data_IF_301474534815
#
_entry.id   IF_301474534815
#
_cell.length_a   1.000
_cell.length_b   1.000
_cell.length_c   1.000
_cell.angle_alpha   90.00
_cell.angle_beta   90.00
_cell.angle_gamma   90.00
#
_symmetry.space_group_name_H-M   'P 1'
#
loop_
_entity.id
_entity.type
_entity.pdbx_description
1 polymer ?
#
# COMPACT_ATOMS: atom_id res chain seq x y z
N UNK A 1 -40.72 -3.72 29.05
CA UNK A 1 -39.25 -4.51 29.32
C UNK A 1 -39.09 -5.03 27.39
N UNK A 2 -38.51 -3.69 26.58
CA UNK A 2 -38.21 -3.87 25.30
C UNK A 2 -36.72 -3.72 25.07
N UNK A 3 -36.40 -4.90 25.45
CA UNK A 3 -34.53 -5.15 25.36
C UNK A 3 -33.94 -4.70 23.82
N UNK A 4 -33.88 -3.73 23.26
CA UNK A 4 -33.50 -3.44 21.81
C UNK A 4 -31.86 -3.54 22.27
N UNK A 5 -31.91 -4.89 21.39
CA UNK A 5 -30.08 -5.14 21.27
C UNK A 5 -29.64 -4.03 19.69
N UNK A 6 -28.88 -3.03 20.40
CA UNK A 6 -28.16 -2.75 19.21
C UNK A 6 -27.29 -3.27 18.52
N UNK A 7 -27.59 -4.00 16.97
CA UNK A 7 -26.44 -4.45 15.98
C UNK A 7 -25.36 -4.11 16.53
N UNK A 8 -24.48 -4.80 16.57
CA UNK A 8 -22.39 -4.78 17.27
C UNK A 8 -22.06 -3.62 15.76
N UNK A 9 -21.10 -2.63 16.26
CA UNK A 9 -20.69 -2.16 15.06
C UNK A 9 -20.16 -2.70 14.04
N UNK A 10 -20.27 -2.10 12.83
CA UNK A 10 -19.35 -2.41 11.54
C UNK A 10 -18.11 -2.73 11.48
N UNK A 11 -17.28 -2.44 12.92
CA UNK A 11 -16.04 -2.41 12.63
C UNK A 11 -15.47 -3.83 12.78
N UNK A 12 -15.57 -5.05 12.94
CA UNK A 12 -15.62 -6.33 13.36
C UNK A 12 -15.15 -7.26 12.43
N UNK A 13 -15.83 -6.90 10.88
CA UNK A 13 -15.71 -7.81 10.22
C UNK A 13 -14.83 -8.09 9.56
N UNK A 14 -13.67 -9.07 9.31
CA UNK A 14 -13.00 -9.47 8.78
C UNK A 14 -12.45 -9.22 7.36
N UNK A 15 -13.71 -9.55 6.56
CA UNK A 15 -13.96 -9.79 5.15
C UNK A 15 -14.84 -8.69 4.74
N UNK A 16 -14.41 -7.33 3.51
CA UNK A 16 -15.39 -7.20 2.65
C UNK A 16 -17.00 -7.25 3.15
N UNK A 17 -17.56 -6.82 2.86
CA UNK A 17 -19.52 -7.15 2.39
C UNK A 17 -19.24 -7.34 1.41
N UNK A 18 -19.36 -8.69 0.99
CA UNK A 18 -20.23 -8.98 -0.49
C UNK A 18 -21.46 -8.59 -1.12
N UNK A 19 -21.27 -7.88 -1.97
CA UNK A 19 -23.34 -6.94 -2.13
C UNK A 19 -23.59 -8.40 -2.60
N UNK A 20 -24.85 -8.50 -2.95
CA UNK A 20 -25.88 -9.28 -3.14
C UNK A 20 -26.21 -9.80 -4.62
N UNK A 21 -25.82 -8.25 -5.47
CA UNK A 21 -25.22 -8.37 -7.12
C UNK A 21 -24.04 -8.63 -7.87
N UNK A 22 -23.26 -9.31 -6.69
CA UNK A 22 -21.54 -9.58 -6.82
C UNK A 22 -22.28 -11.32 -7.00
N UNK A 23 -22.95 -11.98 -6.12
CA UNK A 23 -23.18 -13.01 -6.49
C UNK A 23 -24.29 -13.39 -7.19
N UNK A 24 -24.96 -12.53 -8.24
CA UNK A 24 -25.88 -12.80 -9.05
C UNK A 24 -25.05 -13.52 -10.33
N UNK A 25 -26.15 -14.70 -10.54
CA UNK A 25 -25.73 -15.51 -11.82
C UNK A 25 -26.16 -15.47 -12.90
N UNK A 26 -25.24 -14.94 -14.16
CA UNK A 26 -25.35 -14.46 -15.38
C UNK A 26 -24.69 -15.79 -16.50
N UNK A 27 -25.67 -15.85 -17.54
CA UNK A 27 -25.33 -16.82 -18.52
C UNK A 27 -25.24 -15.78 -19.62
N UNK A 28 -24.03 -16.21 -20.53
CA UNK A 28 -23.25 -15.43 -21.19
C UNK A 28 -22.70 -16.14 -22.40
N UNK A 29 -23.44 -15.92 -23.64
CA UNK A 29 -22.39 -16.90 -24.41
C UNK A 29 -21.41 -16.24 -24.93
N UNK A 30 -20.29 -17.03 -24.82
CA UNK A 30 -18.81 -16.37 -25.77
C UNK A 30 -18.46 -17.25 -26.77
N UNK A 31 -18.01 -16.59 -27.78
CA UNK A 31 -18.05 -17.17 -29.25
C UNK A 31 -16.74 -16.62 -29.65
N UNK A 32 -15.30 -17.77 -30.09
CA UNK A 32 -14.12 -17.36 -30.79
C UNK A 32 -13.89 -18.66 -31.67
N UNK A 33 -13.30 -18.08 -32.69
CA UNK A 33 -12.92 -18.91 -33.59
C UNK A 33 -13.61 -20.40 -33.95
N UNK A 34 -14.69 -19.87 -34.20
CA UNK A 34 -16.20 -20.66 -34.41
C UNK A 34 -16.66 -21.76 -33.57
N UNK A 35 -15.59 -21.75 -32.48
CA UNK A 35 -16.70 -22.63 -30.89
C UNK A 35 -17.80 -21.35 -30.31
N UNK A 36 -18.56 -21.83 -29.86
CA UNK A 36 -19.68 -21.39 -28.45
C UNK A 36 -19.76 -21.92 -28.05
N UNK A 37 -19.47 -20.88 -26.67
CA UNK A 37 -19.83 -21.81 -25.49
C UNK A 37 -20.31 -20.76 -24.03
N UNK A 38 -21.75 -21.30 -24.25
CA UNK A 38 -22.77 -20.59 -22.54
C UNK A 38 -21.95 -21.56 -21.35
N UNK A 39 -21.57 -19.99 -20.56
CA UNK A 39 -20.65 -19.96 -19.56
C UNK A 39 -21.80 -19.19 -18.19
N UNK A 40 -22.05 -19.95 -17.16
CA UNK A 40 -22.94 -19.27 -16.39
C UNK A 40 -21.86 -18.86 -14.81
N UNK A 41 -22.28 -17.93 -14.76
CA UNK A 41 -20.74 -17.51 -13.28
C UNK A 41 -21.73 -16.40 -12.85
N UNK A 42 -21.28 -16.42 -11.64
CA UNK A 42 -21.44 -15.07 -10.98
C UNK A 42 -20.82 -13.23 -11.47
N UNK A 43 -21.61 -12.71 -11.11
CA UNK A 43 -21.30 -11.32 -11.79
C UNK A 43 -20.10 -10.75 -11.44
N UNK A 44 -19.34 -10.75 -10.06
CA UNK A 44 -18.31 -10.63 -9.68
C UNK A 44 -17.16 -11.44 -10.64
N UNK A 45 -17.47 -12.66 -11.19
CA UNK A 45 -16.22 -13.39 -12.03
C UNK A 45 -15.96 -12.82 -13.33
N UNK A 46 -17.46 -12.30 -13.90
CA UNK A 46 -17.74 -11.27 -15.52
C UNK A 46 -16.93 -9.87 -15.46
N UNK A 47 -16.78 -9.22 -13.87
CA UNK A 47 -16.13 -8.34 -13.98
C UNK A 47 -14.38 -8.52 -13.71
N UNK A 48 -14.14 -9.75 -12.76
CA UNK A 48 -13.23 -10.03 -13.06
C UNK A 48 -12.06 -10.38 -14.30
N UNK A 49 -12.94 -11.43 -15.12
CA UNK A 49 -12.18 -11.25 -16.41
C UNK A 49 -12.39 -10.26 -17.51
N UNK A 50 -13.32 -9.39 -17.38
CA UNK A 50 -13.38 -7.74 -17.94
C UNK A 50 -12.53 -7.88 -17.85
N UNK A 51 -11.54 -6.83 -16.34
CA UNK A 51 -10.44 -6.40 -16.03
C UNK A 51 -9.24 -7.29 -16.09
N UNK A 52 -9.51 -8.47 -16.52
CA UNK A 52 -8.03 -9.50 -16.50
C UNK A 52 -7.94 -9.38 -18.28
N UNK A 53 -9.06 -8.99 -19.07
CA UNK A 53 -8.90 -8.53 -20.64
C UNK A 53 -8.13 -7.55 -21.22
N UNK A 54 -8.83 -6.31 -20.03
CA UNK A 54 -8.55 -5.08 -20.03
C UNK A 54 -7.21 -4.84 -19.67
N UNK A 55 -6.59 -5.77 -18.93
CA UNK A 55 -5.07 -5.36 -18.37
C UNK A 55 -4.27 -5.93 -19.25
N UNK A 56 -4.40 -7.05 -19.60
CA UNK A 56 -3.81 -7.70 -21.25
C UNK A 56 -4.22 -7.23 -22.55
N UNK A 57 -5.47 -6.44 -22.46
CA UNK A 57 -5.60 -5.79 -24.07
C UNK A 57 -6.22 -6.78 -25.05
N UNK A 58 -6.62 -7.84 -24.49
CA UNK A 58 -7.55 -8.98 -25.19
C UNK A 58 -8.56 -8.83 -24.71
N UNK A 59 -9.37 -9.66 -26.02
CA UNK A 59 -11.13 -10.14 -25.42
C UNK A 59 -11.29 -11.04 -24.64
N UNK A 60 -12.83 -11.07 -23.65
CA UNK A 60 -12.98 -12.37 -22.87
C UNK A 60 -12.95 -13.45 -23.65
N UNK A 61 -13.03 -13.45 -25.02
CA UNK A 61 -12.92 -14.82 -25.74
C UNK A 61 -11.97 -15.13 -25.96
N UNK A 62 -10.65 -14.28 -26.19
CA UNK A 62 -9.43 -14.05 -25.44
C UNK A 62 -9.10 -15.33 -24.47
N UNK A 63 -9.10 -14.57 -23.49
CA UNK A 63 -9.07 -15.45 -22.11
C UNK A 63 -9.91 -16.97 -22.03
N UNK A 64 -10.99 -17.17 -22.43
CA UNK A 64 -11.60 -18.12 -21.80
C UNK A 64 -11.09 -19.15 -23.09
N UNK A 65 -10.61 -18.84 -24.18
CA UNK A 65 -9.85 -20.24 -24.51
C UNK A 65 -9.06 -20.80 -23.88
N UNK A 66 -8.00 -19.63 -23.77
CA UNK A 66 -6.68 -20.11 -23.23
C UNK A 66 -7.18 -21.00 -21.89
N UNK A 67 -7.93 -20.28 -21.13
CA UNK A 67 -7.96 -20.85 -19.79
C UNK A 67 -9.00 -22.08 -20.09
N UNK A 68 -9.78 -22.40 -21.31
CA UNK A 68 -10.43 -23.80 -21.91
C UNK A 68 -9.09 -24.75 -22.16
N UNK A 69 -7.98 -24.23 -23.13
CA UNK A 69 -6.89 -25.42 -24.07
C UNK A 69 -5.95 -25.45 -22.49
N UNK A 70 -5.69 -24.63 -21.59
CA UNK A 70 -5.05 -25.31 -20.35
C UNK A 70 -5.76 -26.34 -19.35
N UNK A 71 -7.02 -26.80 -19.38
CA UNK A 71 -7.75 -27.99 -19.05
C UNK A 71 -7.36 -29.21 -19.13
N UNK A 72 -7.59 -30.21 -18.73
CA UNK A 72 -7.75 -31.69 -19.13
C UNK A 72 -9.16 -31.80 -20.21
N UNK A 73 -9.43 -32.54 -20.65
CA UNK A 73 -10.60 -33.37 -21.48
C UNK A 73 -12.10 -32.87 -20.85
N UNK A 74 -12.06 -33.57 -19.92
CA UNK A 74 -13.13 -33.70 -18.28
C UNK A 74 -12.91 -32.38 -17.73
N UNK A 75 -12.05 -31.47 -17.88
CA UNK A 75 -12.81 -30.22 -17.03
C UNK A 75 -13.45 -29.19 -17.16
N UNK A 76 -14.10 -28.64 -15.73
CA UNK A 76 -15.19 -27.69 -15.70
C UNK A 76 -14.94 -26.30 -15.60
N UNK A 77 -15.10 -25.96 -16.73
CA UNK A 77 -14.45 -24.72 -17.48
C UNK A 77 -14.87 -23.43 -16.43
N UNK A 78 -16.59 -23.69 -15.84
CA UNK A 78 -16.63 -22.29 -15.06
C UNK A 78 -15.85 -22.60 -14.26
N UNK A 79 -15.75 -23.46 -13.39
CA UNK A 79 -14.76 -24.03 -11.88
C UNK A 79 -13.12 -23.60 -12.76
N UNK A 80 -12.80 -23.58 -13.86
CA UNK A 80 -11.38 -22.98 -14.30
C UNK A 80 -11.32 -21.56 -14.08
N UNK A 81 -12.61 -21.19 -14.60
CA UNK A 81 -12.55 -19.46 -15.07
C UNK A 81 -12.68 -18.72 -13.36
N UNK A 82 -13.12 -18.95 -12.80
CA UNK A 82 -13.00 -18.41 -11.32
C UNK A 82 -11.95 -18.87 -10.61
N UNK A 83 -10.95 -19.90 -10.52
CA UNK A 83 -9.89 -20.47 -10.20
C UNK A 83 -8.65 -19.05 -10.91
N UNK A 84 -9.15 -18.67 -12.24
CA UNK A 84 -8.26 -17.99 -13.29
C UNK A 84 -8.35 -16.96 -12.61
N UNK A 85 -9.81 -16.23 -12.30
CA UNK A 85 -9.73 -14.92 -11.90
C UNK A 85 -9.24 -14.35 -10.16
N UNK A 86 -9.36 -15.70 -9.36
CA UNK A 86 -8.94 -16.06 -8.14
C UNK A 86 -7.12 -15.56 -7.98
N UNK A 87 -6.32 -16.14 -9.05
CA UNK A 87 -4.86 -16.59 -9.54
C UNK A 87 -5.02 -15.04 -9.70
N UNK A 88 -5.50 -14.20 -10.87
CA UNK A 88 -4.97 -13.09 -10.80
C UNK A 88 -4.81 -12.17 -10.13
N UNK A 89 -6.30 -11.92 -9.42
CA UNK A 89 -6.73 -11.06 -8.20
C UNK A 89 -5.42 -11.47 -7.48
N UNK A 90 -4.86 -12.41 -6.58
CA UNK A 90 -3.75 -12.82 -5.81
C UNK A 90 -1.96 -12.30 -6.42
N UNK A 91 -2.54 -12.25 -7.67
CA UNK A 91 -1.08 -12.07 -7.86
C UNK A 91 -0.95 -10.67 -8.25
N UNK A 92 -1.94 -10.18 -8.69
CA UNK A 92 -1.91 -8.73 -8.25
C UNK A 92 -1.49 -8.10 -7.10
N UNK A 93 -2.67 -8.62 -6.46
CA UNK A 93 -2.24 -8.19 -4.66
C UNK A 93 -0.76 -8.31 -4.50
N UNK A 94 -0.40 -9.41 -4.90
CA UNK A 94 1.28 -9.94 -4.53
C UNK A 94 2.18 -8.73 -5.12
N UNK A 95 2.14 -8.16 -6.03
CA UNK A 95 2.61 -7.37 -7.05
C UNK A 95 2.54 -5.70 -6.04
N UNK A 96 1.62 -5.50 -5.81
CA UNK A 96 0.85 -4.06 -5.26
C UNK A 96 2.04 -4.42 -3.54
N UNK A 97 1.27 -5.62 -3.15
CA UNK A 97 2.60 -5.54 -1.58
C UNK A 97 4.05 -5.36 -1.71
N UNK A 98 4.28 -5.88 -2.43
CA UNK A 98 5.66 -5.68 -3.33
C UNK A 98 6.24 -4.28 -3.51
N UNK A 99 5.49 -3.27 -3.77
CA UNK A 99 5.64 -2.03 -4.19
C UNK A 99 4.92 -1.42 -2.74
N UNK A 100 4.58 -1.38 -1.91
CA UNK A 100 3.82 -1.20 -0.89
C UNK A 100 5.16 -1.52 0.38
N UNK A 101 6.14 -1.80 0.35
CA UNK A 101 6.77 -2.48 0.72
C UNK A 101 8.00 -1.38 1.85
N UNK A 102 8.18 -1.84 2.86
CA UNK A 102 10.00 -1.18 3.45
C UNK A 102 10.57 -0.52 2.87
N UNK A 103 10.98 -1.83 2.21
CA UNK A 103 12.14 -2.52 0.96
C UNK A 103 12.08 -0.80 0.32
N UNK A 104 10.90 -1.01 -0.42
CA UNK A 104 10.47 -0.08 -1.32
C UNK A 104 10.60 1.42 -1.25
N UNK A 105 9.97 1.55 0.14
CA UNK A 105 10.74 3.39 0.93
C UNK A 105 11.89 3.29 1.19
N UNK A 106 12.33 2.37 1.82
CA UNK A 106 14.07 2.23 2.29
C UNK A 106 14.85 2.33 0.71
N UNK A 107 14.31 1.70 -0.86
CA UNK A 107 14.99 2.45 -1.80
C UNK A 107 14.95 3.84 -2.58
N UNK A 108 14.01 4.00 -2.27
CA UNK A 108 13.33 5.85 -2.50
C UNK A 108 14.38 6.77 -1.67
N UNK A 109 14.36 6.39 -0.50
CA UNK A 109 15.22 7.07 0.54
C UNK A 109 16.90 7.01 0.33
N UNK A 110 17.11 6.01 -0.12
CA UNK A 110 18.60 5.93 -0.78
C UNK A 110 18.97 6.39 -1.66
N UNK A 111 17.77 6.64 -2.99
CA UNK A 111 17.89 6.92 -4.20
C UNK A 111 17.53 8.87 -4.24
N UNK A 112 17.41 9.31 -2.81
CA UNK A 112 16.94 10.55 -2.56
C UNK A 112 17.95 11.42 -2.49
N UNK A 113 18.32 12.45 -3.48
CA UNK A 113 19.88 13.45 -2.86
C UNK A 113 19.16 14.32 -1.80
N UNK A 114 18.15 14.91 -1.26
CA UNK A 114 18.51 15.45 -0.37
C UNK A 114 18.08 14.34 1.03
N UNK A 115 18.47 15.45 2.36
CA UNK A 115 18.14 14.82 3.65
C UNK A 115 17.01 14.44 3.79
N UNK A 116 16.74 12.77 3.94
CA UNK A 116 15.52 12.38 3.75
C UNK A 116 15.66 10.83 5.38
N UNK A 117 13.64 10.06 5.59
CA UNK A 117 14.40 9.53 6.80
C UNK A 117 12.66 9.51 6.58
N UNK A 118 12.69 7.75 7.25
CA UNK A 118 11.38 7.36 7.98
C UNK A 118 10.97 7.21 8.79
N UNK A 119 9.75 7.80 9.33
CA UNK A 119 8.92 7.95 10.77
C UNK A 119 8.52 7.10 10.86
N UNK A 120 8.14 6.72 12.17
CA UNK A 120 6.63 5.93 12.40
C UNK A 120 6.20 6.66 13.33
N UNK A 121 4.28 6.50 13.11
CA UNK A 121 3.82 7.12 14.39
C UNK A 121 4.69 7.46 15.71
N UNK A 122 4.72 6.42 16.13
CA UNK A 122 5.89 6.64 17.85
C UNK A 122 7.32 7.55 17.17
N UNK A 123 7.11 8.33 16.46
CA UNK A 123 8.00 9.10 16.45
C UNK A 123 9.76 8.18 16.13
N UNK A 124 9.69 6.75 16.00
CA UNK A 124 10.86 6.27 15.63
C UNK A 124 11.37 6.28 13.99
N UNK A 125 12.42 7.14 13.57
CA UNK A 125 13.13 7.24 12.61
C UNK A 125 13.37 5.04 12.62
N UNK A 126 12.80 4.53 11.31
CA UNK A 126 12.83 3.42 10.41
C UNK A 126 14.23 2.90 10.20
N UNK A 127 14.16 3.95 9.07
CA UNK A 127 15.11 4.04 8.09
C UNK A 127 15.68 5.59 7.70
N UNK A 128 17.25 5.89 7.11
CA UNK A 128 16.94 6.72 6.51
C UNK A 128 18.16 7.20 5.45
N UNK A 129 18.46 8.38 4.58
CA UNK A 129 19.67 8.24 3.89
C UNK A 129 21.18 8.83 4.38
N UNK A 130 22.22 8.41 3.28
CA UNK A 130 23.15 9.46 3.77
C UNK A 130 23.30 10.77 3.73
N UNK A 131 22.53 11.43 3.10
CA UNK A 131 22.66 13.10 3.04
C UNK A 131 21.94 13.09 4.72
N UNK A 132 21.20 12.43 4.92
CA UNK A 132 20.68 13.12 6.30
C UNK A 132 22.11 12.60 7.66
N UNK A 133 22.27 11.73 7.39
CA UNK A 133 23.33 10.77 7.88
C UNK A 133 24.65 11.67 8.53
N UNK A 134 25.10 13.02 6.80
CA UNK A 134 25.97 13.79 7.11
C UNK A 134 25.25 14.72 7.51
N UNK A 135 24.03 15.21 7.44
CA UNK A 135 23.34 16.39 7.92
C UNK A 135 23.70 16.53 9.81
N UNK A 136 23.33 14.93 10.37
CA UNK A 136 23.31 15.02 11.35
C UNK A 136 24.92 14.87 11.88
N UNK A 137 25.93 14.20 11.46
CA UNK A 137 27.06 14.06 11.43
C UNK A 137 27.92 15.63 11.72
N UNK A 138 27.41 16.29 10.70
CA UNK A 138 27.77 18.20 10.63
C UNK A 138 27.18 18.81 11.75
N UNK A 139 25.92 18.79 12.15
CA UNK A 139 25.45 19.57 12.67
C UNK A 139 25.30 19.02 14.46
N UNK A 140 25.21 18.34 14.78
CA UNK A 140 25.82 17.01 16.03
C UNK A 140 26.91 16.60 15.93
N UNK A 141 28.21 17.01 15.91
CA UNK A 141 29.50 16.06 16.19
C UNK A 141 30.09 15.92 17.22
N UNK A 142 29.76 14.52 17.84
CA UNK A 142 30.26 13.41 18.53
C UNK A 142 31.87 14.47 19.06
N UNK A 143 31.32 14.05 20.34
CA UNK A 143 33.06 14.56 21.27
C UNK A 143 34.03 13.42 21.03
N UNK A 144 35.16 13.72 21.00
CA UNK A 144 36.02 12.26 20.94
C UNK A 144 36.39 11.43 21.86
N UNK A 145 35.62 11.70 22.89
CA UNK A 145 36.13 10.93 24.32
C UNK A 145 34.62 10.28 24.11
N UNK A 146 33.21 10.18 23.37
CA UNK A 146 32.19 9.75 23.65
C UNK A 146 32.13 8.34 23.04
N UNK A 147 31.24 7.33 23.71
CA UNK A 147 31.63 6.32 22.90
C UNK A 147 30.18 5.64 21.99
N UNK A 148 30.27 6.57 21.04
CA UNK A 148 29.39 6.54 19.61
C UNK A 148 27.47 6.17 19.87
N UNK A 149 27.16 6.09 21.01
CA UNK A 149 26.15 6.16 21.28
C UNK A 149 25.66 7.24 22.37
N UNK A 150 25.19 8.51 21.57
CA UNK A 150 24.13 9.85 21.93
C UNK A 150 22.73 8.84 21.06
N UNK A 151 21.88 9.15 22.12
CA UNK A 151 20.33 8.87 21.81
C UNK A 151 19.60 10.37 21.15
N UNK A 152 20.21 9.93 19.57
CA UNK A 152 19.33 10.86 18.90
C UNK A 152 17.95 11.78 19.09
N UNK A 153 17.75 12.34 19.88
CA UNK A 153 16.17 12.77 19.81
C UNK A 153 15.62 14.17 18.71
N UNK A 154 14.39 13.35 18.11
CA UNK A 154 13.79 13.93 17.01
C UNK A 154 12.62 14.48 17.93
N UNK A 155 12.14 15.63 17.34
CA UNK A 155 10.70 16.78 17.87
C UNK A 155 10.61 17.37 16.57
N UNK A 156 9.04 17.07 16.14
CA UNK A 156 8.56 18.07 15.09
C UNK A 156 7.64 19.01 15.76
N UNK A 157 7.44 20.21 15.32
CA UNK A 157 6.76 21.43 15.48
C UNK A 157 5.16 20.86 15.06
N UNK A 158 4.61 19.76 14.86
CA UNK A 158 3.70 19.48 14.01
C UNK A 158 3.41 18.07 15.05
N UNK A 159 2.59 17.31 15.71
CA UNK A 159 2.31 16.01 16.18
C UNK A 159 2.55 15.14 14.66
N UNK A 160 2.45 13.72 15.07
CA UNK A 160 2.60 12.92 13.90
C UNK A 160 1.30 12.92 13.14
N UNK A 161 0.04 12.64 14.61
CA UNK A 161 -1.07 12.32 14.43
C UNK A 161 -1.82 13.82 13.85
N UNK A 162 -1.45 14.88 13.89
CA UNK A 162 -1.71 15.71 13.01
C UNK A 162 -1.28 16.05 11.41
N UNK A 163 0.22 15.72 11.53
CA UNK A 163 0.63 15.86 10.17
C UNK A 163 -0.10 14.64 9.24
N UNK A 164 -0.81 13.36 9.59
CA UNK A 164 -1.57 12.16 9.28
C UNK A 164 -3.07 12.74 8.98
N UNK A 165 -3.29 13.23 9.89
CA UNK A 165 -4.77 14.02 9.58
C UNK A 165 -5.18 14.77 8.48
N UNK A 166 -3.69 16.02 8.44
CA UNK A 166 -3.85 16.79 7.09
C UNK A 166 -3.39 16.06 5.83
N UNK A 167 -2.78 15.05 5.98
CA UNK A 167 -2.54 14.08 4.37
C UNK A 167 -3.65 13.95 3.88
N UNK A 168 -4.80 13.17 5.23
CA UNK A 168 -6.00 12.51 5.48
C UNK A 168 -7.33 13.84 4.56
N UNK A 169 -7.04 14.71 4.84
CA UNK A 169 -8.04 16.26 4.51
C UNK A 169 -7.35 17.12 2.97
N UNK A 170 -5.88 16.60 2.93
CA UNK A 170 -5.44 16.86 1.90
C UNK A 170 -5.10 16.15 0.56
N UNK A 171 -5.71 15.19 0.58
CA UNK A 171 -5.63 14.18 -0.66
C UNK A 171 -3.68 13.87 -0.73
N UNK A 172 -3.31 13.64 0.42
CA UNK A 172 -2.29 12.88 0.65
C UNK A 172 -0.52 14.02 0.14
N UNK A 173 -1.29 15.24 -0.30
CA UNK A 173 -0.36 16.41 -0.70
C UNK A 173 0.84 16.83 0.92
N UNK A 174 2.12 16.99 0.33
CA UNK A 174 2.81 17.15 1.30
C UNK A 174 2.82 18.27 2.46
N UNK A 175 3.09 17.96 3.65
CA UNK A 175 2.76 19.03 4.84
C UNK A 175 4.05 19.15 5.67
N UNK A 176 4.16 20.69 5.09
CA UNK A 176 5.49 21.01 5.76
C UNK A 176 5.54 21.07 7.35
N UNK A 177 6.68 20.71 7.85
CA UNK A 177 6.89 20.95 9.67
C UNK A 177 8.02 21.61 9.46
N UNK A 178 8.13 21.89 11.12
CA UNK A 178 9.88 22.49 11.54
C UNK A 178 9.74 20.92 11.98
N UNK A 179 11.20 20.88 12.56
CA UNK A 179 11.98 19.72 13.34
C UNK A 179 13.12 20.18 14.45
N UNK A 180 13.16 19.73 15.40
CA UNK A 180 14.38 19.96 15.84
C UNK A 180 15.14 18.26 16.04
N UNK A 181 16.49 18.17 15.93
CA UNK A 181 17.08 17.31 16.26
C UNK A 181 17.94 17.37 17.13
N UNK A 182 18.46 16.47 18.61
CA UNK A 182 19.40 16.61 19.24
C UNK A 182 20.16 15.32 19.55
N UNK A 183 21.32 15.99 20.11
CA UNK A 183 22.41 14.64 20.94
C UNK A 183 23.30 15.36 22.08
N UNK A 184 22.91 14.90 23.69
CA UNK A 184 23.42 15.59 24.01
C UNK A 184 22.86 16.73 24.41
N UNK A 185 23.51 17.70 24.20
CA UNK A 185 23.18 19.56 24.58
C UNK A 185 22.90 20.13 23.16
N UNK A 186 23.56 19.70 22.26
CA UNK A 186 23.40 20.06 20.95
C UNK A 186 22.32 19.88 20.61
N UNK A 187 22.02 20.97 19.30
CA UNK A 187 20.08 20.78 18.95
C UNK A 187 20.68 21.89 17.70
N UNK A 188 20.16 21.04 16.83
CA UNK A 188 19.69 21.84 15.51
C UNK A 188 18.36 21.79 15.12
N UNK A 189 18.10 23.23 14.40
CA UNK A 189 16.62 22.90 13.74
C UNK A 189 16.42 23.25 12.25
N UNK A 190 15.22 22.37 11.97
CA UNK A 190 15.43 22.55 10.28
C UNK A 190 13.90 22.55 9.99
N UNK A 191 13.73 22.71 8.74
CA UNK A 191 12.19 22.66 8.31
C UNK A 191 12.20 20.96 7.25
N UNK A 192 11.08 20.73 7.32
CA UNK A 192 10.95 19.80 6.20
C UNK A 192 9.45 19.13 5.92
N UNK A 193 9.65 18.68 4.76
CA UNK A 193 8.12 18.22 3.87
C UNK A 193 8.23 17.03 4.61
N UNK A 194 6.86 16.43 4.69
CA UNK A 194 5.98 15.07 5.41
C UNK A 194 5.30 14.33 4.61
N UNK A 195 5.24 13.47 3.97
CA UNK A 195 4.53 12.60 3.17
C UNK A 195 4.47 11.15 3.59
N UNK A 196 3.17 10.50 3.70
CA UNK A 196 2.30 9.69 4.04
C UNK A 196 3.51 8.53 2.87
N UNK A 197 3.92 7.33 3.71
CA UNK A 197 4.37 6.17 3.16
C UNK A 197 3.63 5.33 2.23
N UNK A 198 3.97 4.31 1.30
CA UNK A 198 2.82 3.70 0.86
C UNK A 198 2.83 2.15 1.32
N UNK A 199 2.28 2.19 2.35
CA UNK A 199 2.12 1.35 3.22
C UNK A 199 0.73 0.63 3.81
N UNK A 200 0.47 -0.17 4.08
CA UNK A 200 -0.89 -0.57 4.30
C UNK A 200 -0.58 -1.00 5.68
N UNK A 201 0.08 -1.81 5.93
CA UNK A 201 0.09 -2.57 7.63
C UNK A 201 0.69 -1.30 8.33
N UNK A 202 0.98 -0.37 8.34
CA UNK A 202 2.04 0.61 9.24
C UNK A 202 1.78 2.00 8.92
N UNK A 203 1.44 2.93 9.55
CA UNK A 203 1.52 4.57 9.75
C UNK A 203 3.03 4.64 9.64
N UNK A 204 3.77 5.10 8.42
CA UNK A 204 4.85 5.65 8.48
C UNK A 204 4.76 7.48 7.47
N UNK A 205 5.73 7.99 7.97
CA UNK A 205 5.69 9.17 6.99
C UNK A 205 7.24 8.57 6.78
N UNK A 206 7.37 9.32 5.21
CA UNK A 206 8.77 9.63 4.63
C UNK A 206 8.56 11.26 4.78
N UNK A 207 10.06 11.86 5.36
CA UNK A 207 10.56 13.25 5.62
C UNK A 207 11.50 13.51 5.05
N UNK A 208 11.52 14.32 4.30
CA UNK A 208 12.66 15.44 3.23
C UNK A 208 12.54 16.19 3.42
N UNK A 209 14.15 16.63 4.42
CA UNK A 209 14.37 18.08 4.82
C UNK A 209 14.58 19.17 3.79
N UNK A 210 14.45 20.27 3.95
CA UNK A 210 14.48 20.97 3.07
C UNK A 210 15.18 22.57 3.70
N UNK A 211 16.05 23.03 2.88
CA UNK A 211 17.10 23.91 3.43
C UNK A 211 18.32 23.57 3.69
#
# INVERSE_FOLDING_TARGET
>A
MNDSATPPAVLDRLLVPTKAEDLGMEFRVVARLGIRRGIRLERAFWTSLRHMAESRKCTIGMLVDEIAEGQPASGNLTSAIRVACIRDMAEENLTLKRLASIRTISAILVACPSPAFALSSSKKILTFNAPFQQLVKRQLPTAPNDDGRQDLRLALDLNVADIFARLDANGETPVASGFVIGAGDRRYRGQLNAVRAPLIEQDLLMAFVSG
#
